data_IF_037003198677
#
_entry.id   IF_037003198677
#
_cell.length_a   1.000
_cell.length_b   1.000
_cell.length_c   1.000
_cell.angle_alpha   90.00
_cell.angle_beta   90.00
_cell.angle_gamma   90.00
#
_symmetry.space_group_name_H-M   'P 1'
#
loop_
_entity.id
_entity.type
_entity.pdbx_description
1 polymer ?
#
# COMPACT_ATOMS: atom_id res chain seq x y z
N UNK A 1 2.97 -44.26 38.15
CA UNK A 1 4.27 -43.01 38.80
C UNK A 1 4.97 -42.51 37.38
N UNK A 2 3.96 -41.65 36.34
CA UNK A 2 4.72 -40.91 35.66
C UNK A 2 4.44 -39.10 35.62
N UNK A 3 3.52 -39.00 36.22
CA UNK A 3 2.75 -37.75 35.60
C UNK A 3 3.90 -36.19 36.30
N UNK A 4 5.21 -36.73 37.15
CA UNK A 4 5.68 -35.11 36.70
C UNK A 4 6.68 -34.77 36.13
N UNK A 5 7.36 -36.13 34.78
CA UNK A 5 8.26 -35.63 33.69
C UNK A 5 7.56 -35.44 32.49
N UNK A 6 6.35 -36.04 32.91
CA UNK A 6 5.34 -35.51 31.66
C UNK A 6 5.04 -33.90 31.12
N UNK A 7 4.90 -33.64 32.62
CA UNK A 7 4.65 -32.03 33.30
C UNK A 7 5.96 -30.83 32.85
N UNK A 8 7.12 -31.61 33.10
CA UNK A 8 8.76 -31.01 32.49
C UNK A 8 8.50 -30.76 31.06
N UNK A 9 8.16 -32.11 30.77
CA UNK A 9 8.24 -32.28 28.87
C UNK A 9 7.45 -31.60 28.47
N UNK A 10 6.03 -31.25 28.59
CA UNK A 10 4.76 -30.15 27.91
C UNK A 10 5.23 -28.44 28.49
N UNK A 11 6.05 -28.39 29.79
CA UNK A 11 6.65 -26.80 29.66
C UNK A 11 7.93 -26.43 28.96
N UNK A 12 8.92 -27.71 28.74
CA UNK A 12 10.04 -27.36 27.72
C UNK A 12 9.17 -26.95 26.26
N UNK A 13 8.41 -27.59 25.52
CA UNK A 13 7.59 -28.11 24.42
C UNK A 13 7.19 -26.63 24.07
N UNK A 14 6.19 -25.71 25.20
CA UNK A 14 5.81 -24.55 25.34
C UNK A 14 6.68 -23.40 24.89
N UNK A 15 8.14 -23.44 25.54
CA UNK A 15 9.20 -22.83 25.47
C UNK A 15 9.84 -22.38 24.24
N UNK A 16 9.81 -23.67 23.66
CA UNK A 16 10.77 -23.70 21.98
C UNK A 16 9.98 -23.60 20.86
N UNK A 17 8.61 -23.21 21.41
CA UNK A 17 7.43 -22.77 20.16
C UNK A 17 7.02 -21.70 20.10
N UNK A 18 7.59 -20.58 20.96
CA UNK A 18 7.05 -19.43 20.93
C UNK A 18 8.30 -18.39 20.54
N UNK A 19 9.27 -19.00 19.72
CA UNK A 19 10.59 -17.62 19.12
C UNK A 19 10.29 -17.93 17.61
N UNK A 20 9.32 -18.50 16.92
CA UNK A 20 9.16 -18.86 15.65
C UNK A 20 8.59 -17.39 14.97
N UNK A 21 8.32 -16.34 15.72
CA UNK A 21 7.35 -15.04 15.31
C UNK A 21 8.06 -14.28 14.50
N UNK A 22 7.73 -14.39 13.40
CA UNK A 22 7.59 -13.18 12.07
C UNK A 22 9.12 -12.70 11.31
N UNK A 23 9.61 -13.10 10.77
CA UNK A 23 10.29 -12.57 9.54
C UNK A 23 9.78 -12.33 8.58
N UNK A 24 8.80 -11.33 8.85
CA UNK A 24 7.98 -10.70 7.44
C UNK A 24 8.78 -9.92 6.44
N UNK A 25 9.82 -11.27 5.79
CA UNK A 25 10.15 -10.36 3.95
C UNK A 25 9.19 -9.21 3.73
N UNK A 26 9.73 -7.92 4.09
CA UNK A 26 9.22 -7.11 2.83
C UNK A 26 9.26 -7.05 1.91
N UNK A 27 8.21 -7.62 1.16
CA UNK A 27 8.54 -7.48 -0.70
C UNK A 27 8.96 -6.04 -1.16
N UNK A 28 10.01 -5.95 -1.59
CA UNK A 28 10.67 -4.58 -1.73
C UNK A 28 10.04 -5.15 -3.57
N UNK A 29 9.32 -4.48 -3.94
CA UNK A 29 8.46 -4.00 -4.93
C UNK A 29 9.56 -3.20 -6.08
N UNK A 30 9.88 -4.58 -6.71
CA UNK A 30 10.67 -4.33 -8.39
C UNK A 30 10.44 -3.76 -9.18
N UNK A 31 10.43 -2.48 -9.38
CA UNK A 31 10.37 -1.68 -10.24
C UNK A 31 10.04 -0.09 -10.07
N UNK A 32 9.87 0.71 -10.81
CA UNK A 32 8.99 2.33 -10.87
C UNK A 32 8.24 2.40 -11.28
N UNK A 33 7.65 2.86 -10.37
CA UNK A 33 5.92 4.11 -10.39
C UNK A 33 6.46 5.43 -11.49
N UNK A 34 5.20 4.75 -12.14
CA UNK A 34 5.54 6.54 -13.66
C UNK A 34 3.88 6.80 -13.73
N UNK A 35 3.55 7.76 -13.25
CA UNK A 35 2.77 8.49 -13.75
C UNK A 35 2.54 9.42 -14.99
N UNK A 36 1.72 9.29 -15.82
CA UNK A 36 1.89 9.77 -17.23
C UNK A 36 0.13 10.41 -16.99
N UNK A 37 0.07 11.87 -17.35
CA UNK A 37 -1.09 13.02 -17.67
C UNK A 37 -1.42 12.87 -18.99
N UNK A 38 -2.76 11.59 -19.56
CA UNK A 38 -2.56 11.92 -20.85
C UNK A 38 -3.13 13.44 -21.80
N UNK A 39 -3.79 14.18 -20.31
CA UNK A 39 -4.25 15.65 -20.85
C UNK A 39 -3.45 16.55 -19.35
N UNK A 40 -2.67 17.33 -19.31
CA UNK A 40 -1.88 17.82 -18.19
C UNK A 40 -2.41 19.51 -18.29
N UNK A 41 -3.74 19.86 -18.99
CA UNK A 41 -4.03 21.01 -19.23
C UNK A 41 -5.30 21.09 -19.12
N UNK A 42 -6.30 21.56 -19.07
CA UNK A 42 -7.61 21.68 -19.65
C UNK A 42 -8.12 23.43 -19.12
N UNK A 43 -8.57 24.08 -20.34
CA UNK A 43 -9.32 24.97 -21.21
C UNK A 43 -10.71 25.02 -20.69
N UNK A 44 -11.17 25.63 -19.27
CA UNK A 44 -12.49 25.88 -19.25
C UNK A 44 -13.54 26.80 -19.96
N UNK A 45 -12.27 27.51 -21.19
CA UNK A 45 -13.38 28.95 -22.07
C UNK A 45 -13.99 29.89 -20.92
N UNK A 46 -14.87 30.26 -21.82
CA UNK A 46 -16.33 31.20 -21.37
C UNK A 46 -16.77 30.46 -20.47
N UNK A 47 -17.04 30.71 -19.25
CA UNK A 47 -18.18 30.49 -18.01
C UNK A 47 -19.22 31.18 -18.20
N UNK A 48 -20.80 30.61 -17.97
CA UNK A 48 -21.82 31.31 -17.82
C UNK A 48 -21.98 31.52 -16.62
N UNK A 49 -21.86 32.92 -15.53
CA UNK A 49 -21.88 32.90 -14.13
C UNK A 49 -22.72 32.52 -13.33
N UNK A 50 -23.04 31.79 -12.33
CA UNK A 50 -23.37 31.33 -11.65
C UNK A 50 -23.13 29.19 -12.07
N UNK A 51 -22.62 29.06 -12.83
CA UNK A 51 -22.69 27.75 -13.56
C UNK A 51 -21.46 27.08 -12.69
N UNK A 52 -21.46 25.94 -11.96
CA UNK A 52 -20.10 25.05 -11.91
C UNK A 52 -19.53 24.12 -13.09
N UNK A 53 -18.40 24.33 -13.32
CA UNK A 53 -17.75 23.53 -13.83
C UNK A 53 -16.88 22.49 -13.57
N UNK A 54 -17.16 21.40 -13.62
CA UNK A 54 -16.23 20.32 -13.18
C UNK A 54 -15.31 19.43 -14.58
N UNK A 55 -14.39 19.42 -13.84
CA UNK A 55 -13.41 18.94 -14.89
C UNK A 55 -12.43 17.50 -14.27
N UNK A 56 -12.72 16.50 -14.97
CA UNK A 56 -12.05 15.52 -14.40
C UNK A 56 -10.43 14.97 -15.38
N UNK A 57 -9.37 15.08 -14.07
CA UNK A 57 -8.33 14.50 -14.83
C UNK A 57 -7.98 13.14 -14.77
N UNK A 58 -7.98 12.47 -15.88
CA UNK A 58 -7.72 11.07 -15.68
C UNK A 58 -5.52 11.02 -15.30
N UNK A 59 -4.92 9.95 -14.83
CA UNK A 59 -3.80 9.38 -14.51
C UNK A 59 -3.41 8.30 -14.79
N UNK A 60 -2.51 7.95 -15.24
CA UNK A 60 -2.22 6.40 -15.81
C UNK A 60 -1.10 5.92 -15.36
N UNK A 61 -0.80 5.09 -14.31
CA UNK A 61 0.60 4.46 -14.13
C UNK A 61 1.20 3.61 -15.24
N UNK A 62 1.93 4.00 -15.79
CA UNK A 62 2.64 3.18 -17.25
C UNK A 62 4.05 2.75 -16.62
N UNK A 63 4.12 2.60 -15.20
CA UNK A 63 5.66 1.98 -14.73
C UNK A 63 5.19 0.34 -14.95
N UNK A 64 6.33 -0.17 -13.69
CA UNK A 64 6.03 -1.63 -13.38
C UNK A 64 5.76 -2.04 -12.13
N UNK A 65 5.49 -0.45 -11.05
CA UNK A 65 5.04 -1.05 -9.60
C UNK A 65 4.13 -0.11 -9.58
N UNK A 66 3.74 -0.41 -8.52
CA UNK A 66 2.30 0.09 -7.75
C UNK A 66 2.83 1.72 -7.70
N UNK A 67 1.67 2.74 -7.81
CA UNK A 67 1.34 4.19 -8.13
C UNK A 67 0.63 4.53 -6.56
N UNK A 68 1.79 4.71 -5.55
CA UNK A 68 0.63 5.36 -4.31
C UNK A 68 0.59 7.27 -4.82
N UNK A 69 -1.09 7.66 -5.12
CA UNK A 69 -0.55 8.84 -4.85
C UNK A 69 -0.90 9.50 -3.20
N UNK A 70 -0.09 10.37 -2.84
CA UNK A 70 0.23 10.23 -1.33
C UNK A 70 -0.22 12.18 -0.96
N UNK A 71 -0.46 12.81 -2.07
CA UNK A 71 -0.47 14.56 -2.06
C UNK A 71 -0.92 14.81 -3.62
N UNK A 72 -1.92 15.88 -3.34
CA UNK A 72 -2.60 16.91 -4.49
C UNK A 72 -2.26 17.99 -4.32
N UNK A 73 -1.67 18.83 -5.05
CA UNK A 73 -2.02 19.89 -4.94
C UNK A 73 -2.47 20.97 -6.29
N UNK A 74 -3.73 21.96 -5.78
CA UNK A 74 -3.69 22.77 -6.59
C UNK A 74 -2.71 24.01 -7.15
N UNK A 75 -2.53 24.45 -8.10
CA UNK A 75 -1.57 25.14 -8.69
C UNK A 75 -2.33 26.47 -8.54
#
# INVERSE_FOLDING_TARGET
MYPRIVRLMAGLFLIGMGLASSLQAAETATGTPKLVFPESRFDFKSAIDGATIVHDFVVKNSGDAELSIKRVKSG
#
